data_IF_220991260939
#
_entry.id   IF_220991260939
#
_cell.length_a   1.000
_cell.length_b   1.000
_cell.length_c   1.000
_cell.angle_alpha   90.00
_cell.angle_beta   90.00
_cell.angle_gamma   90.00
#
_symmetry.space_group_name_H-M   'P 1'
#
loop_
_entity.id
_entity.type
_entity.pdbx_description
1 polymer ?
#
# COMPACT_ATOMS: atom_id res chain seq x y z
N UNK A 1 9.30 -20.85 51.40
CA UNK A 1 10.82 -20.73 50.19
C UNK A 1 10.40 -21.72 48.98
N UNK A 2 10.05 -21.79 48.13
CA UNK A 2 9.90 -20.52 46.95
C UNK A 2 8.70 -20.17 46.19
N UNK A 3 7.96 -19.52 46.47
CA UNK A 3 6.78 -19.24 45.12
C UNK A 3 7.07 -19.18 43.65
N UNK A 4 7.14 -20.12 42.97
CA UNK A 4 7.31 -19.86 41.84
C UNK A 4 6.32 -18.91 40.94
N UNK A 5 7.13 -17.75 40.36
CA UNK A 5 6.41 -16.83 40.00
C UNK A 5 6.93 -17.42 38.33
N UNK A 6 5.54 -17.97 38.17
CA UNK A 6 5.46 -17.80 36.96
C UNK A 6 4.61 -17.10 36.18
N UNK A 7 5.38 -15.63 35.72
CA UNK A 7 5.09 -14.81 34.95
C UNK A 7 4.77 -14.69 33.32
N UNK A 8 3.34 -15.64 33.42
CA UNK A 8 3.57 -15.70 31.81
C UNK A 8 3.67 -14.48 31.24
N UNK A 9 4.77 -14.48 30.24
CA UNK A 9 4.69 -13.30 29.53
C UNK A 9 3.39 -13.37 28.65
N UNK A 10 2.42 -12.31 29.04
CA UNK A 10 1.83 -12.23 27.85
C UNK A 10 2.37 -11.36 26.59
N UNK A 11 2.83 -12.53 25.32
CA UNK A 11 2.65 -12.07 24.34
C UNK A 11 1.64 -11.30 23.40
N UNK A 12 1.93 -10.17 23.43
CA UNK A 12 1.37 -8.89 23.02
C UNK A 12 0.98 -9.27 21.60
N UNK A 13 -0.24 -9.72 21.34
CA UNK A 13 -0.82 -10.28 20.49
C UNK A 13 -0.86 -8.95 19.15
N UNK A 14 -0.77 -7.60 20.10
CA UNK A 14 -0.76 -5.88 18.95
C UNK A 14 0.30 -6.48 18.22
N UNK A 15 1.79 -6.82 18.74
CA UNK A 15 3.13 -6.89 17.55
C UNK A 15 2.65 -7.50 16.21
N UNK A 16 1.64 -8.94 16.45
CA UNK A 16 1.70 -9.62 15.06
C UNK A 16 0.59 -8.92 13.96
N UNK A 17 -0.15 -8.56 14.84
CA UNK A 17 -1.51 -7.28 14.28
C UNK A 17 -0.72 -6.15 13.35
N UNK A 18 0.16 -5.57 14.36
CA UNK A 18 1.00 -4.54 13.29
C UNK A 18 1.71 -4.82 12.13
N UNK A 19 2.72 -6.50 12.61
CA UNK A 19 3.25 -7.00 11.63
C UNK A 19 2.32 -6.97 10.09
N UNK A 20 1.45 -7.68 10.26
CA UNK A 20 0.39 -7.83 9.24
C UNK A 20 0.05 -6.93 8.44
N UNK A 21 -0.29 -5.89 9.08
CA UNK A 21 -0.85 -4.67 8.14
C UNK A 21 0.53 -3.58 7.36
N UNK A 22 1.69 -3.74 8.28
CA UNK A 22 3.34 -3.54 7.65
C UNK A 22 3.00 -4.43 6.31
N UNK A 23 3.08 -5.61 6.72
CA UNK A 23 3.20 -6.69 5.81
C UNK A 23 2.01 -6.33 4.16
N UNK A 24 0.62 -6.25 5.06
CA UNK A 24 -0.40 -5.41 3.89
C UNK A 24 0.26 -4.38 2.89
N UNK A 25 1.00 -3.33 3.89
CA UNK A 25 1.38 -2.20 3.03
C UNK A 25 2.88 -2.49 2.54
N UNK A 26 3.08 -3.53 2.45
CA UNK A 26 4.08 -3.92 1.38
C UNK A 26 3.77 -4.27 -0.01
N UNK A 27 2.93 -5.25 0.32
CA UNK A 27 2.29 -6.01 -0.93
C UNK A 27 1.08 -4.57 -1.48
N UNK A 28 0.78 -4.22 -1.02
CA UNK A 28 0.21 -2.76 -1.50
C UNK A 28 1.46 -1.99 -2.58
N UNK A 29 2.46 -2.17 -2.37
CA UNK A 29 3.25 -1.43 -2.96
C UNK A 29 3.59 -2.28 -4.07
N UNK A 30 4.28 -3.43 -3.75
CA UNK A 30 4.35 -4.37 -4.84
C UNK A 30 3.17 -4.34 -5.94
N UNK A 31 2.08 -4.54 -5.97
CA UNK A 31 1.18 -4.18 -6.65
C UNK A 31 0.80 -2.94 -7.56
N UNK A 32 1.30 -1.93 -6.53
CA UNK A 32 1.59 -0.91 -7.21
C UNK A 32 2.59 -0.52 -8.53
N UNK A 33 3.55 -1.28 -7.82
CA UNK A 33 4.63 -1.38 -8.94
C UNK A 33 4.36 -2.11 -10.15
N UNK A 34 3.48 -3.03 -10.21
CA UNK A 34 3.12 -3.68 -10.90
C UNK A 34 1.66 -3.07 -11.92
N UNK A 35 0.81 -2.35 -11.56
CA UNK A 35 -0.02 -1.30 -12.11
C UNK A 35 1.18 -0.52 -12.69
N UNK A 36 2.09 -0.05 -12.22
CA UNK A 36 2.85 0.68 -13.46
C UNK A 36 3.57 0.13 -14.08
N UNK A 37 4.38 -1.02 -14.12
CA UNK A 37 4.48 -1.46 -15.55
C UNK A 37 3.60 -2.33 -16.77
N UNK A 38 2.12 -2.42 -16.18
CA UNK A 38 1.18 -2.62 -17.14
C UNK A 38 0.51 -1.51 -17.67
N UNK A 39 0.65 -0.13 -17.31
CA UNK A 39 0.31 0.74 -17.75
C UNK A 39 1.95 0.91 -18.92
N UNK A 40 3.06 1.14 -18.87
CA UNK A 40 4.37 1.28 -19.83
C UNK A 40 4.01 0.35 -20.90
N UNK A 41 3.73 -0.99 -20.46
CA UNK A 41 3.44 -2.34 -21.55
C UNK A 41 1.99 -1.38 -22.27
N UNK A 42 0.87 -1.09 -21.72
CA UNK A 42 -0.15 -0.58 -21.97
C UNK A 42 0.20 0.48 -23.49
N UNK A 43 0.68 1.32 -23.30
CA UNK A 43 1.22 2.21 -23.89
C UNK A 43 2.18 2.28 -24.68
N UNK A 44 2.96 1.26 -24.43
CA UNK A 44 3.93 0.43 -26.19
C UNK A 44 2.87 -0.03 -26.69
N UNK A 45 2.04 -1.14 -26.49
CA UNK A 45 1.26 -1.78 -27.16
C UNK A 45 0.47 -0.68 -28.04
N UNK A 46 -0.03 0.70 -27.74
CA UNK A 46 -0.53 1.79 -28.18
C UNK A 46 0.19 2.49 -29.55
N UNK A 47 1.54 2.84 -29.03
CA UNK A 47 2.65 3.27 -29.76
C UNK A 47 3.37 2.33 -31.19
N UNK A 48 2.78 0.91 -30.49
CA UNK A 48 3.30 -0.11 -31.57
C UNK A 48 2.14 -0.17 -32.81
N UNK A 49 1.15 0.05 -31.86
CA UNK A 49 -0.05 0.16 -33.10
C UNK A 49 -1.03 -1.90 -32.60
N UNK A 50 -0.52 -2.06 -31.68
CA UNK A 50 -1.24 -3.24 -31.16
C UNK A 50 -2.42 -2.76 -30.51
N UNK A 51 -2.54 -1.97 -29.93
CA UNK A 51 -3.68 -1.79 -29.18
C UNK A 51 -4.60 -0.40 -30.09
N UNK A 52 -5.51 -0.21 -30.03
CA UNK A 52 -6.06 0.87 -30.44
C UNK A 52 -6.75 1.96 -29.40
N UNK A 53 -6.48 3.29 -29.52
CA UNK A 53 -6.82 4.56 -29.07
C UNK A 53 -7.62 4.28 -27.50
N UNK A 54 -8.93 3.05 -28.38
CA UNK A 54 -10.01 2.83 -27.36
C UNK A 54 -9.04 1.76 -26.40
N UNK A 55 -8.89 0.74 -26.80
CA UNK A 55 -8.11 -0.02 -25.71
C UNK A 55 -6.98 0.70 -25.17
N UNK A 56 -6.37 1.30 -25.26
CA UNK A 56 -5.22 2.04 -24.13
C UNK A 56 -6.22 2.77 -23.84
N UNK A 57 -7.00 3.76 -23.87
CA UNK A 57 -7.73 4.81 -22.98
C UNK A 57 -8.42 3.23 -21.85
N UNK A 58 -8.79 2.64 -22.29
CA UNK A 58 -9.62 1.32 -21.17
C UNK A 58 -8.46 0.60 -20.34
N UNK A 59 -7.41 0.56 -20.54
CA UNK A 59 -6.37 0.27 -19.57
C UNK A 59 -5.77 1.65 -18.48
N UNK A 60 -6.11 2.54 -19.38
CA UNK A 60 -5.10 3.83 -18.25
C UNK A 60 -6.25 4.06 -17.61
N UNK A 61 -7.85 3.61 -17.75
CA UNK A 61 -8.92 3.94 -16.42
C UNK A 61 -8.43 2.55 -15.52
N UNK A 62 -8.50 1.18 -16.50
CA UNK A 62 -8.09 0.70 -14.97
C UNK A 62 -6.98 0.56 -14.35
N UNK A 63 -5.71 1.03 -15.19
CA UNK A 63 -4.82 1.81 -14.32
C UNK A 63 -4.75 2.82 -13.20
N UNK A 64 -6.06 3.54 -13.21
CA UNK A 64 -6.08 4.70 -12.45
C UNK A 64 -7.05 4.32 -11.41
N UNK A 65 -8.01 3.35 -11.57
CA UNK A 65 -8.59 3.05 -10.67
C UNK A 65 -7.90 2.02 -9.75
N UNK A 66 -6.67 1.38 -9.73
CA UNK A 66 -6.09 0.29 -9.47
C UNK A 66 -5.26 0.86 -8.17
N UNK A 67 -4.50 2.21 -8.95
CA UNK A 67 -3.91 3.37 -8.07
C UNK A 67 -4.85 3.99 -7.21
N UNK A 68 -6.07 4.25 -7.39
CA UNK A 68 -6.74 5.11 -6.21
C UNK A 68 -7.17 3.81 -5.17
N UNK A 69 -7.29 2.44 -5.80
CA UNK A 69 -7.70 1.59 -4.59
C UNK A 69 -6.77 1.73 -3.90
N UNK A 70 -5.23 0.64 -4.34
CA UNK A 70 -4.15 1.18 -3.51
C UNK A 70 -4.03 2.25 -2.11
N UNK A 71 -4.25 4.04 -2.48
CA UNK A 71 -3.82 4.61 -2.00
C UNK A 71 -4.97 5.17 -0.85
N UNK A 72 -6.76 4.90 -1.21
CA UNK A 72 -7.34 4.41 -0.17
C UNK A 72 -6.96 3.64 1.08
N UNK A 73 -6.42 2.32 0.29
CA UNK A 73 -6.44 1.01 1.54
C UNK A 73 -5.37 1.27 2.18
N UNK A 74 -3.63 1.68 1.97
CA UNK A 74 -2.84 2.35 2.23
C UNK A 74 -3.16 3.69 3.67
N UNK A 75 -4.03 4.43 3.37
CA UNK A 75 -4.60 5.59 4.03
C UNK A 75 -5.19 4.99 5.21
N UNK A 76 -6.66 4.10 4.87
CA UNK A 76 -6.63 3.36 6.06
C UNK A 76 -5.92 2.45 6.75
N UNK A 77 -4.82 1.55 6.28
CA UNK A 77 -3.98 0.85 7.50
C UNK A 77 -3.11 2.10 8.21
N UNK A 78 -2.57 3.07 7.31
CA UNK A 78 -1.90 4.16 8.56
C UNK A 78 -3.29 4.64 9.49
N UNK A 79 -4.50 4.79 9.23
CA UNK A 79 -5.57 4.88 10.46
C UNK A 79 -5.72 3.97 11.10
N UNK A 80 -5.64 2.90 10.50
CA UNK A 80 -5.85 1.86 12.05
C UNK A 80 -4.81 1.02 12.89
N UNK A 81 -3.72 1.93 12.53
CA UNK A 81 -1.91 1.68 13.05
C UNK A 81 -2.17 3.00 13.86
N UNK A 82 -2.43 4.41 13.89
CA UNK A 82 -2.84 5.49 14.47
C UNK A 82 -4.18 5.11 15.95
N UNK A 83 -4.92 4.56 15.21
CA UNK A 83 -6.36 4.69 15.64
C UNK A 83 -6.16 3.26 17.03
N UNK A 84 -5.63 2.48 16.00
CA UNK A 84 -6.04 1.00 17.00
C UNK A 84 -4.81 0.61 17.41
N UNK A 85 -3.80 0.68 17.17
CA UNK A 85 -2.35 0.21 17.72
C UNK A 85 -1.84 1.45 18.39
N UNK A 86 -1.86 2.59 18.44
CA UNK A 86 -1.50 3.95 18.83
C UNK A 86 -0.39 4.24 18.85
N UNK A 87 0.12 3.67 17.78
CA UNK A 87 1.63 4.10 16.84
C UNK A 87 1.65 4.83 15.49
N UNK A 88 1.56 5.94 16.77
CA UNK A 88 1.36 7.95 15.63
C UNK A 88 2.84 7.68 14.85
N UNK A 89 4.20 7.27 15.15
CA UNK A 89 5.46 7.53 14.34
C UNK A 89 4.97 6.55 13.15
N UNK A 90 4.66 5.04 13.40
CA UNK A 90 4.53 4.58 12.24
C UNK A 90 3.63 4.68 11.46
N UNK A 91 2.18 5.11 11.92
CA UNK A 91 1.35 5.60 10.65
C UNK A 91 1.98 7.23 10.21
N UNK A 92 2.52 7.94 10.69
CA UNK A 92 2.74 8.97 10.16
C UNK A 92 4.30 8.84 9.03
N UNK A 93 5.03 7.98 9.11
CA UNK A 93 5.57 7.36 8.11
C UNK A 93 5.09 6.57 6.60
N UNK A 94 3.70 5.90 7.55
CA UNK A 94 2.98 5.28 6.25
C UNK A 94 2.49 6.18 5.45
N UNK A 95 1.91 7.73 6.40
CA UNK A 95 1.36 8.65 5.15
C UNK A 95 2.14 9.46 4.12
N UNK A 96 3.47 9.08 5.21
CA UNK A 96 4.80 10.21 4.63
C UNK A 96 4.62 9.38 3.20
N UNK A 97 5.02 8.11 2.85
CA UNK A 97 5.31 7.14 1.82
C UNK A 97 3.87 7.80 0.64
N UNK A 98 2.20 7.75 1.24
CA UNK A 98 1.40 8.61 0.38
C UNK A 98 1.70 9.69 -0.15
N UNK A 99 2.08 10.62 0.77
CA UNK A 99 2.55 11.82 0.06
C UNK A 99 3.20 11.89 -0.87
N UNK A 100 4.51 11.06 -0.84
CA UNK A 100 5.86 10.54 -1.98
C UNK A 100 5.11 10.67 -2.97
N UNK A 101 4.27 9.50 -3.25
CA UNK A 101 3.73 9.31 -4.42
C UNK A 101 2.70 10.22 -5.03
N UNK A 102 2.23 10.67 -3.99
CA UNK A 102 1.10 12.21 -4.78
C UNK A 102 2.00 12.62 -5.49
N UNK A 103 3.54 13.31 -4.59
CA UNK A 103 4.28 13.81 -5.20
C UNK A 103 4.58 13.79 -6.43
N UNK A 104 4.76 12.42 -6.77
CA UNK A 104 5.70 12.01 -7.97
C UNK A 104 4.85 11.88 -9.34
N UNK A 105 3.44 11.82 -8.69
CA UNK A 105 2.34 11.90 -10.06
C UNK A 105 1.94 13.27 -10.48
N UNK A 106 2.41 14.00 -9.50
CA UNK A 106 2.26 15.69 -9.97
C UNK A 106 2.96 16.42 -10.94
N UNK A 107 4.11 15.83 -10.43
CA UNK A 107 5.23 16.09 -10.89
C UNK A 107 6.06 15.45 -12.88
N UNK A 108 4.68 14.72 -13.40
CA UNK A 108 4.50 14.41 -14.57
C UNK A 108 3.52 14.98 -15.30
#
# INVERSE_FOLDING_TARGET
MLQSNDGLMEIDNNNDSLLELLKSVKTLQEQRVMIYKSFEKSYEAYITKIFSANDYQISCNMVTEGFKQIMVEIDNIAKIIEEEHKNKEVALLVKKLQELEREKLKSV
#
